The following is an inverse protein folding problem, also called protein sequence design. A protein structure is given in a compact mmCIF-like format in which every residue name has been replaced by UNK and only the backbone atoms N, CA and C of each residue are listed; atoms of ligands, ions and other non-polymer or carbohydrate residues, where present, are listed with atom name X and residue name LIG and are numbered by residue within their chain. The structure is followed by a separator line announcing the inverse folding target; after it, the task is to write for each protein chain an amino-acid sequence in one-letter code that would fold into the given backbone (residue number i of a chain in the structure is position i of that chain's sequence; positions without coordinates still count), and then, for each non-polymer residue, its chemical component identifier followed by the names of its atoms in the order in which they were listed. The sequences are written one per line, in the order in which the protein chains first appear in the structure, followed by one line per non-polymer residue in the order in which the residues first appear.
data_IF_162595104427
#
_entry.id   IF_162595104427
#
_cell.length_a   1.000
_cell.length_b   1.000
_cell.length_c   1.000
_cell.angle_alpha   90.00
_cell.angle_beta   90.00
_cell.angle_gamma   90.00
#
_symmetry.space_group_name_H-M   'P 1'
#
loop_
_entity.id
_entity.type
_entity.pdbx_description
1 polymer ?
#
# COMPACT_ATOMS: atom_id res chain seq x y z
N UNK A 1 -6.41 13.27 10.80
CA UNK A 1 -6.00 11.69 9.91
C UNK A 1 -7.36 11.37 9.61
N UNK A 2 -7.81 10.86 8.29
CA UNK A 2 -9.38 10.71 7.59
C UNK A 2 -10.47 12.30 7.47
N UNK A 3 -9.77 13.05 6.87
CA UNK A 3 -10.50 14.22 6.38
C UNK A 3 -10.75 14.09 5.15
N UNK A 4 -10.39 12.90 4.34
CA UNK A 4 -10.80 12.23 3.23
C UNK A 4 -11.70 11.36 3.09
N UNK A 5 -12.71 11.12 2.53
CA UNK A 5 -13.77 9.94 1.87
C UNK A 5 -13.74 9.97 0.26
N UNK A 6 -13.23 8.27 0.29
CA UNK A 6 -13.40 7.55 -1.39
C UNK A 6 -14.18 9.00 -2.20
N UNK A 7 -13.50 9.04 -3.29
CA UNK A 7 -14.31 9.51 -4.65
C UNK A 7 -13.56 8.79 -5.96
N UNK A 8 -15.16 8.23 -6.23
CA UNK A 8 -14.14 7.00 -7.74
C UNK A 8 -13.92 7.87 -8.85
N UNK A 9 -14.89 8.66 -8.51
CA UNK A 9 -14.09 9.41 -10.17
C UNK A 9 -12.90 10.21 -9.78
N UNK A 10 -12.88 10.44 -8.87
CA UNK A 10 -11.03 10.99 -8.99
C UNK A 10 -10.41 10.51 -8.71
N UNK A 11 -10.48 9.06 -8.28
CA UNK A 11 -9.85 7.84 -8.48
C UNK A 11 -9.54 7.56 -9.69
N UNK A 12 -10.84 7.68 -10.92
CA UNK A 12 -10.57 7.17 -12.12
C UNK A 12 -9.83 8.55 -13.01
N UNK A 13 -10.40 9.80 -12.39
CA UNK A 13 -8.91 10.95 -13.30
C UNK A 13 -7.76 10.32 -12.65
N UNK A 14 -7.63 9.78 -11.33
CA UNK A 14 -6.21 9.75 -11.22
C UNK A 14 -5.46 9.05 -12.10
N UNK A 15 -6.22 7.60 -12.19
CA UNK A 15 -5.92 6.43 -12.87
C UNK A 15 -5.23 6.94 -14.22
N UNK A 16 -6.32 7.48 -14.97
CA UNK A 16 -6.46 8.11 -16.35
C UNK A 16 -5.01 8.75 -16.52
N UNK A 17 -4.79 10.05 -15.56
CA UNK A 17 -3.34 10.67 -15.70
C UNK A 17 -2.33 10.21 -15.32
N UNK A 18 -2.04 9.08 -14.81
CA UNK A 18 -0.95 8.33 -13.67
C UNK A 18 -0.31 7.20 -14.18
N UNK A 19 -1.65 6.20 -14.45
CA UNK A 19 -1.50 4.84 -14.74
C UNK A 19 -1.87 4.20 -15.75
N UNK A 20 -2.82 4.49 -16.72
CA UNK A 20 -3.60 3.96 -17.61
C UNK A 20 -2.12 4.26 -18.94
N UNK A 21 -1.88 3.17 -19.69
CA UNK A 21 -1.43 3.50 -20.75
C UNK A 21 0.71 3.06 -20.67
N UNK A 22 0.83 3.11 -19.35
CA UNK A 22 2.60 3.97 -18.76
C UNK A 22 2.78 1.93 -18.49
N UNK A 23 4.31 1.70 -18.25
CA UNK A 23 4.38 0.35 -17.90
C UNK A 23 4.35 0.65 -16.27
N UNK A 24 5.53 -0.42 -15.27
CA UNK A 24 5.59 0.03 -14.27
C UNK A 24 6.48 0.72 -13.57
N UNK A 25 8.03 0.54 -14.67
CA UNK A 25 9.06 1.60 -14.42
C UNK A 25 8.72 2.86 -14.53
N UNK A 26 7.68 3.46 -15.36
CA UNK A 26 7.26 4.80 -15.48
C UNK A 26 6.15 4.81 -14.54
N UNK A 27 5.70 4.41 -13.39
CA UNK A 27 4.88 4.73 -12.91
C UNK A 27 5.72 4.67 -11.78
N UNK A 28 6.60 3.42 -11.41
CA UNK A 28 7.57 2.91 -9.78
C UNK A 28 8.32 3.97 -10.35
N UNK A 29 8.76 5.37 -9.95
CA UNK A 29 10.07 5.68 -10.58
C UNK A 29 11.09 5.61 -9.14
N UNK A 30 10.20 5.44 -8.02
CA UNK A 30 10.95 5.44 -6.92
C UNK A 30 12.40 4.43 -7.00
N UNK A 31 13.71 5.00 -6.51
CA UNK A 31 15.00 4.34 -6.70
C UNK A 31 15.54 4.05 -5.27
N UNK A 32 14.87 4.25 -4.04
CA UNK A 32 15.32 3.92 -2.75
C UNK A 32 14.17 4.05 -1.99
N UNK A 33 14.03 3.90 -0.84
CA UNK A 33 12.90 3.32 0.27
C UNK A 33 13.03 5.11 1.04
N UNK A 34 11.83 5.48 0.62
CA UNK A 34 11.14 6.28 1.24
C UNK A 34 11.28 6.47 2.61
N UNK A 35 12.28 7.31 3.17
CA UNK A 35 11.78 7.66 4.66
C UNK A 35 11.00 7.44 5.52
N UNK A 36 9.82 7.77 4.69
CA UNK A 36 8.02 8.08 5.33
C UNK A 36 7.33 6.53 5.84
N UNK A 37 7.74 5.44 4.67
CA UNK A 37 7.67 4.39 4.69
C UNK A 37 8.54 3.21 5.07
N UNK A 38 9.50 3.35 5.60
CA UNK A 38 10.32 2.73 6.37
C UNK A 38 9.96 2.33 7.79
N UNK A 39 9.73 1.31 8.29
CA UNK A 39 9.70 0.47 9.13
C UNK A 39 10.15 1.01 10.58
N UNK A 40 11.73 1.08 10.31
CA UNK A 40 12.50 1.49 11.31
C UNK A 40 12.01 2.79 11.85
N UNK A 41 11.76 3.70 11.22
CA UNK A 41 11.44 5.07 11.56
C UNK A 41 10.01 5.66 11.96
N UNK A 42 8.78 4.57 11.15
CA UNK A 42 7.44 4.72 11.53
C UNK A 42 7.40 4.17 13.13
N UNK A 43 7.17 5.26 14.04
CA UNK A 43 6.37 5.53 15.42
C UNK A 43 5.24 4.45 15.43
N UNK A 44 4.33 4.83 14.83
CA UNK A 44 2.78 4.28 14.22
C UNK A 44 2.03 4.69 13.76
N UNK A 45 1.25 3.92 12.89
CA UNK A 45 0.24 3.73 11.63
C UNK A 45 -0.99 4.03 12.55
N UNK A 46 -2.09 4.89 12.08
CA UNK A 46 -2.93 5.18 12.91
C UNK A 46 -4.18 5.28 12.01
N UNK A 47 -5.00 4.44 11.97
CA UNK A 47 -6.81 4.25 11.42
C UNK A 47 -7.66 4.95 12.39
N UNK A 48 -8.03 5.60 12.55
CA UNK A 48 -9.04 6.55 14.01
C UNK A 48 -10.35 6.81 13.68
N UNK A 49 -11.14 6.99 14.18
CA UNK A 49 -12.42 7.75 14.01
C UNK A 49 -12.58 9.07 13.86
N UNK A 50 -12.63 9.64 13.16
CA UNK A 50 -13.60 11.21 12.78
C UNK A 50 -14.56 11.41 12.02
N UNK A 51 -14.70 12.82 12.33
CA UNK A 51 -16.25 13.44 11.79
C UNK A 51 -16.42 12.95 10.57
N UNK A 52 -15.36 12.56 9.57
CA UNK A 52 -16.04 12.22 8.39
C UNK A 52 -15.67 10.20 7.50
N UNK A 53 -15.27 10.17 8.63
CA UNK A 53 -15.61 8.45 9.09
C UNK A 53 -15.49 8.01 10.60
N UNK A 54 -16.88 8.12 10.51
CA UNK A 54 -17.21 7.25 12.10
C UNK A 54 -16.75 5.88 12.99
N UNK A 55 -16.99 4.97 11.64
CA UNK A 55 -16.72 3.76 11.99
C UNK A 55 -15.69 3.50 11.60
N UNK A 56 -14.58 3.93 11.75
CA UNK A 56 -13.43 3.16 10.65
C UNK A 56 -12.67 1.72 10.92
N UNK A 57 -12.84 1.36 9.16
CA UNK A 57 -12.23 0.06 9.51
C UNK A 57 -11.10 -0.26 8.75
N UNK A 58 -10.10 -0.58 9.87
CA UNK A 58 -8.22 -0.59 8.97
C UNK A 58 -8.73 -1.83 8.61
N UNK A 59 -7.63 -1.66 6.90
CA UNK A 59 -7.51 -2.75 6.19
C UNK A 59 -5.74 -2.87 5.56
N UNK A 60 -5.21 -3.50 5.75
CA UNK A 60 -3.46 -3.90 5.61
C UNK A 60 -3.73 -4.68 4.51
N UNK A 61 -3.14 -4.30 3.15
CA UNK A 61 -2.70 -4.74 2.01
C UNK A 61 -1.59 -4.82 2.02
N UNK A 62 -1.12 -6.32 1.71
CA UNK A 62 0.68 -6.58 1.80
C UNK A 62 0.78 -7.55 0.71
N UNK A 63 1.45 -6.63 -0.14
CA UNK A 63 2.08 -7.23 -1.74
C UNK A 63 3.66 -7.53 -1.70
N UNK A 64 3.97 -8.66 -1.68
CA UNK A 64 4.90 -9.32 -2.69
C UNK A 64 5.19 -8.65 -3.53
N UNK A 65 6.94 -7.94 -3.87
CA UNK A 65 7.47 -7.15 -4.30
C UNK A 65 8.91 -7.69 -4.86
N UNK A 66 8.96 -9.27 -4.66
CA UNK A 66 10.49 -9.25 -5.43
C UNK A 66 10.13 -9.84 -6.38
N UNK A 67 11.61 -9.71 -7.23
CA UNK A 67 12.16 -9.59 -8.49
C UNK A 67 10.75 -10.85 -9.03
N UNK A 68 10.86 -12.08 -8.19
CA UNK A 68 9.80 -13.06 -8.75
C UNK A 68 8.77 -12.83 -9.06
N UNK A 69 8.00 -11.75 -8.82
CA UNK A 69 6.99 -11.37 -8.93
C UNK A 69 6.95 -10.07 -9.97
N UNK A 70 7.38 -9.77 -10.39
CA UNK A 70 7.51 -8.53 -11.35
C UNK A 70 6.76 -7.98 -12.10
N UNK A 71 5.84 -8.74 -12.75
CA UNK A 71 4.33 -8.06 -13.57
C UNK A 71 3.24 -8.82 -13.01
N UNK A 72 3.54 -9.24 -11.70
CA UNK A 72 2.47 -9.78 -10.97
C UNK A 72 2.27 -8.89 -9.86
N UNK A 73 3.30 -7.78 -9.18
CA UNK A 73 3.43 -6.99 -8.71
C UNK A 73 3.03 -5.67 -9.46
N UNK A 74 2.98 -5.44 -10.36
CA UNK A 74 2.87 -4.66 -11.69
C UNK A 74 1.48 -4.60 -11.58
N UNK A 75 0.70 -5.58 -12.01
CA UNK A 75 -0.73 -5.65 -11.99
C UNK A 75 -1.58 -5.52 -10.85
N UNK A 76 -1.05 -5.97 -9.41
CA UNK A 76 -1.47 -6.20 -8.33
C UNK A 76 -2.06 -4.61 -8.02
N UNK A 77 -0.79 -3.78 -8.52
CA UNK A 77 -0.10 -2.60 -7.81
C UNK A 77 -1.49 -1.65 -8.44
N UNK A 78 -1.13 -1.99 -10.13
CA UNK A 78 -2.41 -1.05 -10.84
C UNK A 78 -3.62 -1.55 -11.34
N UNK A 79 -4.00 -2.85 -11.38
CA UNK A 79 -5.41 -2.86 -11.57
C UNK A 79 -6.05 -3.69 -10.37
N UNK A 80 -5.54 -4.79 -9.81
CA UNK A 80 -5.40 -4.99 -8.61
C UNK A 80 -6.48 -4.09 -7.23
N UNK A 81 -5.51 -3.40 -7.04
CA UNK A 81 -5.58 -2.41 -5.64
C UNK A 81 -6.69 -1.38 -6.59
N UNK A 82 -6.83 -0.80 -7.58
CA UNK A 82 -8.14 0.22 -7.96
C UNK A 82 -9.14 -0.61 -7.97
N UNK A 83 -9.01 -2.10 -8.62
CA UNK A 83 -10.11 -2.70 -8.17
C UNK A 83 -11.21 -3.26 -7.01
N UNK A 84 -10.09 -3.80 -6.24
CA UNK A 84 -10.12 -4.00 -4.86
C UNK A 84 -11.37 -2.59 -3.98
N UNK A 85 -10.04 -1.48 -4.15
CA UNK A 85 -10.51 -0.36 -3.56
C UNK A 85 -12.06 -0.18 -4.00
N UNK A 86 -12.38 -0.08 -5.43
CA UNK A 86 -13.68 0.04 -5.62
C UNK A 86 -14.46 -0.80 -5.33
N UNK A 87 -14.48 -1.91 -5.44
CA UNK A 87 -15.24 -3.03 -4.96
C UNK A 87 -15.45 -2.89 -3.13
N UNK A 88 -14.93 -2.45 -2.57
CA UNK A 88 -14.60 -2.18 -1.16
C UNK A 88 -15.86 -0.81 -1.10
N UNK A 89 -15.56 0.11 -1.81
CA UNK A 89 -16.46 1.30 -1.38
C UNK A 89 -17.57 0.82 -2.21
N UNK A 90 -18.00 0.03 -3.42
CA UNK A 90 -19.07 0.18 -4.11
C UNK A 90 -19.98 -0.96 -3.25
N UNK A 91 -19.03 -1.85 -2.97
CA UNK A 91 -20.53 -2.86 -2.16
C UNK A 91 -20.02 -2.66 -0.43
N UNK A 92 -19.53 -1.82 -0.20
CA UNK A 92 -19.56 -1.54 1.25
C UNK A 92 -19.78 -2.92 2.20
N UNK A 93 -18.79 -3.48 2.39
CA UNK A 93 -18.28 -4.65 3.26
C UNK A 93 -18.44 -4.77 4.30
N UNK A 94 -17.57 -3.16 4.59
CA UNK A 94 -16.93 -2.69 5.82
C UNK A 94 -17.80 -1.06 6.06
N UNK A 95 -17.69 -0.76 7.26
CA UNK A 95 -17.52 0.53 7.55
C UNK A 95 -16.24 1.13 7.32
N UNK A 96 -16.49 2.65 6.61
CA UNK A 96 -15.58 3.71 6.60
C UNK A 96 -13.75 2.70 6.89
N UNK A 97 -13.73 2.41 5.11
CA UNK A 97 -12.52 1.79 5.20
C UNK A 97 -11.27 2.88 5.05
N UNK A 98 -10.22 2.58 5.78
CA UNK A 98 -8.89 2.64 5.67
C UNK A 98 -7.36 2.01 5.50
N UNK A 99 -7.39 2.04 4.38
CA UNK A 99 -6.54 1.05 3.87
C UNK A 99 -4.92 1.60 3.53
N UNK A 100 -4.05 0.78 4.24
CA UNK A 100 -2.83 0.50 4.01
C UNK A 100 -2.18 -0.64 2.99
N UNK A 101 -1.12 0.14 2.32
CA UNK A 101 -0.28 -0.83 1.59
C UNK A 101 0.76 -1.21 1.89
N UNK A 102 1.10 -1.96 1.84
CA UNK A 102 2.61 -2.85 2.26
C UNK A 102 3.40 -3.45 1.39
N UNK A 103 4.33 -3.24 1.31
CA UNK A 103 5.63 -3.82 0.02
C UNK A 103 6.64 -4.94 0.75
N UNK A 104 6.07 -6.25 0.43
CA UNK A 104 6.91 -6.98 0.99
C UNK A 104 8.45 -7.74 0.22
N UNK A 105 9.38 -7.51 0.71
CA UNK A 105 10.29 -8.39 -0.10
C UNK A 105 11.11 -9.66 1.01
N UNK A 106 12.34 -9.31 0.45
CA UNK A 106 13.22 -10.45 1.55
C UNK A 106 14.37 -9.60 2.57
N UNK A 107 13.94 -10.03 3.93
CA UNK A 107 15.03 -9.39 4.98
C UNK A 107 16.25 -9.43 5.12
N UNK A 108 16.98 -10.72 4.15
CA UNK A 108 18.38 -10.95 4.26
C UNK A 108 18.75 -10.74 2.75
N UNK A 109 18.28 -9.89 1.71
CA UNK A 109 18.67 -9.60 0.48
C UNK A 109 18.45 -8.20 0.22
N UNK A 110 17.22 -7.68 0.63
CA UNK A 110 16.78 -6.33 0.07
C UNK A 110 16.84 -5.38 0.69
N UNK A 111 17.09 -4.14 -0.01
CA UNK A 111 17.31 -3.08 0.92
C UNK A 111 16.39 -2.24 1.79
N UNK A 112 15.01 -2.85 1.37
CA UNK A 112 14.02 -2.13 1.33
C UNK A 112 12.37 -3.25 1.74
N UNK A 113 13.27 -4.74 2.32
CA UNK A 113 12.01 -5.95 2.84
C UNK A 113 11.14 -5.23 3.46
N UNK A 114 10.51 -4.18 4.30
CA UNK A 114 9.60 -3.79 4.39
C UNK A 114 9.28 -2.79 4.18
N UNK A 115 8.16 -2.62 3.20
CA UNK A 115 7.68 -0.62 3.45
C UNK A 115 6.28 -0.34 4.01
N UNK A 116 5.77 0.37 4.24
CA UNK A 116 4.55 0.85 4.93
C UNK A 116 4.18 2.06 4.98
N UNK A 117 3.37 2.11 3.69
CA UNK A 117 2.66 3.64 3.60
C UNK A 117 1.28 3.56 5.22
N UNK A 118 1.03 4.83 4.48
CA UNK A 118 0.10 5.28 6.05
C UNK A 118 -1.73 4.12 5.37
N UNK A 119 -2.33 4.38 6.58
CA UNK A 119 -3.77 4.52 6.63
C UNK A 119 -4.46 5.52 5.71
N UNK A 120 -5.03 5.14 4.61
CA UNK A 120 -5.57 6.12 3.76
C UNK A 120 -7.30 5.85 3.58
N UNK A 121 -8.15 6.91 3.10
CA UNK A 121 -9.53 7.00 3.27
C UNK A 121 -9.93 7.86 1.66
N UNK A 122 -8.88 7.99 0.72
CA UNK A 122 -8.93 8.94 -0.36
C UNK A 122 -7.63 8.14 -1.15
N UNK A 123 -7.64 9.23 -2.05
CA UNK A 123 -6.90 9.33 -3.53
C UNK A 123 -5.30 9.61 -2.78
N UNK A 124 -4.75 10.07 -1.80
CA UNK A 124 -3.44 9.79 -1.32
C UNK A 124 -3.12 8.42 -1.21
N UNK A 125 -3.95 7.56 -0.87
CA UNK A 125 -3.37 6.15 -1.13
C UNK A 125 -2.82 5.62 -2.40
N UNK A 126 -3.07 5.98 -3.58
CA UNK A 126 -2.78 5.83 -5.21
C UNK A 126 -1.06 6.97 -4.96
N UNK A 127 -1.29 8.03 -4.54
CA UNK A 127 -0.20 8.99 -4.54
C UNK A 127 0.80 8.10 -3.75
N UNK A 128 0.67 7.39 -2.87
CA UNK A 128 1.99 6.84 -1.73
C UNK A 128 2.53 5.26 -2.47
N UNK A 129 1.59 4.97 -3.20
CA UNK A 129 1.65 3.49 -4.49
C UNK A 129 3.33 3.88 -5.39
N UNK A 130 2.45 5.17 -5.74
CA UNK A 130 3.82 5.60 -6.86
C UNK A 130 5.46 5.74 -6.06
N UNK A 131 5.42 6.07 -5.19
CA UNK A 131 6.25 5.81 -3.73
C UNK A 131 6.89 4.68 -3.51
N UNK A 132 6.48 3.78 -3.93
CA UNK A 132 6.65 2.49 -2.88
C UNK A 132 8.24 2.42 -4.31
N UNK A 133 9.08 1.67 -3.81
CA UNK A 133 10.38 1.07 -4.43
C UNK A 133 10.37 -0.46 -4.68
N UNK A 134 10.30 -0.67 -6.24
CA UNK A 134 10.29 -1.72 -6.23
C UNK A 134 11.72 -2.29 -6.46
N UNK A 135 12.23 -2.80 -5.11
CA UNK A 135 13.91 -3.33 -5.99
C UNK A 135 14.09 -4.00 -6.95
N UNK A 136 13.08 -5.10 -7.25
CA UNK A 136 12.97 -6.20 -7.87
C UNK A 136 14.39 -7.01 -7.84
N UNK A 137 14.42 -7.37 -5.83
CA UNK A 137 15.41 -8.44 -5.62
C UNK A 137 14.98 -9.28 -5.18
N UNK A 138 14.95 -10.36 -4.33
CA UNK A 138 14.78 -11.97 -3.69
C UNK A 138 15.84 -12.29 -4.01
N UNK A 139 15.64 -13.52 -2.47
CA UNK A 139 17.25 -14.29 -2.27
C UNK A 139 16.99 -15.60 -2.56
N UNK A 140 17.73 -16.32 -3.59
CA UNK A 140 18.01 -17.66 -3.72
C UNK A 140 17.99 -18.42 -2.13
N UNK A 141 17.64 -17.82 -1.48
CA UNK A 141 17.85 -18.17 -0.02
C UNK A 141 16.46 -18.88 0.20
N UNK A 142 15.73 -19.46 -0.47
CA UNK A 142 14.67 -20.03 -0.32
C UNK A 142 13.33 -19.49 0.34
N UNK A 143 13.20 -18.44 0.90
CA UNK A 143 12.18 -17.77 1.70
C UNK A 143 11.75 -16.28 1.55
N UNK A 144 10.33 -15.86 2.19
CA UNK A 144 10.39 -14.10 1.93
C UNK A 144 10.29 -14.03 3.66
N UNK A 145 9.91 -12.62 3.45
CA UNK A 145 9.54 -12.42 4.99
C UNK A 145 8.37 -11.83 5.07
N UNK A 146 7.28 -12.57 5.00
CA UNK A 146 6.22 -12.49 5.24
C UNK A 146 5.20 -13.06 6.16
N UNK A 147 6.41 -12.55 7.85
CA UNK A 147 6.18 -11.98 8.67
C UNK A 147 6.14 -10.56 9.20
N UNK A 148 6.58 -10.12 8.20
CA UNK A 148 6.74 -8.91 8.65
C UNK A 148 5.80 -7.18 8.91
N UNK A 149 4.70 -7.55 7.63
CA UNK A 149 3.32 -7.59 7.73
C UNK A 149 2.23 -7.18 9.24
N UNK A 150 2.80 -8.72 9.74
CA UNK A 150 1.91 -9.30 10.62
C UNK A 150 2.92 -8.58 11.98
N UNK A 151 4.12 -8.55 12.26
CA UNK A 151 5.15 -8.29 12.99
C UNK A 151 4.36 -6.54 13.24
N UNK A 152 4.56 -5.90 12.07
CA UNK A 152 4.06 -4.47 12.30
C UNK A 152 3.03 -3.92 12.71
N UNK A 153 1.62 -4.68 11.87
CA UNK A 153 0.66 -5.09 12.19
C UNK A 153 0.32 -5.13 13.74
N UNK A 154 1.02 -5.96 14.51
CA UNK A 154 1.05 -6.01 15.77
C UNK A 154 1.19 -4.85 16.51
N UNK A 155 2.65 -4.71 16.25
CA UNK A 155 3.90 -3.36 17.02
C UNK A 155 3.72 -1.49 16.57
N UNK A 156 2.96 -1.69 15.65
CA UNK A 156 3.42 -0.75 14.55
C UNK A 156 2.17 -0.07 14.40
N UNK A 157 0.75 -0.41 14.94
CA UNK A 157 -0.33 0.34 14.10
C UNK A 157 -1.09 0.70 15.46
N UNK A 158 -2.11 1.54 15.51
CA UNK A 158 -3.23 2.24 16.02
C UNK A 158 -4.59 2.08 15.72
N UNK A 159 -5.28 1.53 15.84
CA UNK A 159 -6.84 1.07 15.30
C UNK A 159 -7.78 1.11 16.20
N UNK A 160 -8.87 1.89 15.49
CA UNK A 160 -9.78 1.89 16.79
C UNK A 160 -10.84 0.63 16.43
#
# INVERSE_FOLDING_TARGET
MGHGRWDASAWARYAAAHTAGKAANEIFTARGMKSSFDPAKIAVRESRDSGFNPDSTAIILASDVTGSMGQIAEVMIRSGLDTTMREIYDRKPVTDPHVMVMAVGDAECDQAPLQATQFEADIRLAEQLKDIWIEGGGGGNGGESYHLPWYFAATKTSID
#
